data_IF_609506112429
#
_entry.id   IF_609506112429
#
_cell.length_a   1.000
_cell.length_b   1.000
_cell.length_c   1.000
_cell.angle_alpha   90.00
_cell.angle_beta   90.00
_cell.angle_gamma   90.00
#
_symmetry.space_group_name_H-M   'P 1'
#
loop_
_entity.id
_entity.type
_entity.pdbx_description
1 polymer ?
#
# COMPACT_ATOMS: atom_id res chain seq x y z
N UNK A 1 -23.72 0.47 -1.33
CA UNK A 1 -23.63 1.68 -2.62
C UNK A 1 -22.94 2.61 -2.35
N UNK A 2 -22.54 3.21 -0.87
CA UNK A 2 -21.48 4.41 -0.64
C UNK A 2 -20.53 4.10 -0.66
N UNK A 3 -19.78 3.17 -0.11
CA UNK A 3 -18.57 2.64 -0.14
C UNK A 3 -17.61 2.74 -1.37
N UNK A 4 -18.46 2.51 -2.41
CA UNK A 4 -18.11 2.88 -4.16
C UNK A 4 -17.84 4.06 -4.33
N UNK A 5 -18.95 4.72 -3.58
CA UNK A 5 -19.11 5.97 -4.25
C UNK A 5 -18.12 7.05 -3.42
N UNK A 6 -17.66 6.35 -2.21
CA UNK A 6 -16.73 6.93 -1.54
C UNK A 6 -15.04 6.67 -2.01
N UNK A 7 -15.09 5.32 -2.52
CA UNK A 7 -13.65 5.12 -3.16
C UNK A 7 -12.90 6.07 -3.97
N UNK A 8 -14.64 5.86 -5.22
CA UNK A 8 -14.87 7.12 -6.49
C UNK A 8 -14.43 8.75 -6.03
N UNK A 9 -15.02 9.04 -5.36
CA UNK A 9 -14.70 10.29 -5.04
C UNK A 9 -12.90 10.76 -4.19
N UNK A 10 -12.55 9.23 -2.92
CA UNK A 10 -11.47 9.55 -2.64
C UNK A 10 -10.17 9.07 -3.83
N UNK A 11 -10.30 8.70 -5.36
CA UNK A 11 -9.70 8.19 -6.19
C UNK A 11 -9.56 9.94 -7.28
N UNK A 12 -10.52 10.61 -7.51
CA UNK A 12 -10.76 11.72 -8.10
C UNK A 12 -10.01 12.92 -7.18
N UNK A 13 -10.54 12.71 -5.96
CA UNK A 13 -9.70 13.73 -5.20
C UNK A 13 -8.16 13.57 -5.32
N UNK A 14 -7.67 12.08 -5.02
CA UNK A 14 -6.12 12.03 -5.14
C UNK A 14 -5.79 12.20 -6.88
N UNK A 15 -6.01 11.86 -7.42
CA UNK A 15 -5.74 12.47 -9.26
C UNK A 15 -5.55 14.03 -9.03
N UNK A 16 -6.40 14.55 -8.69
CA UNK A 16 -6.83 16.15 -8.12
C UNK A 16 -5.08 16.63 -7.46
N UNK A 17 -5.20 15.78 -6.58
CA UNK A 17 -3.71 16.37 -5.71
C UNK A 17 -1.85 16.20 -6.53
N UNK A 18 -2.58 14.80 -7.15
CA UNK A 18 -1.29 14.63 -7.92
C UNK A 18 -1.22 15.40 -9.07
N UNK A 19 -1.88 15.98 -9.65
CA UNK A 19 -1.85 17.07 -10.63
C UNK A 19 -1.13 18.34 -10.13
N UNK A 20 -1.93 18.92 -9.02
CA UNK A 20 -1.13 20.22 -8.14
C UNK A 20 0.25 19.59 -7.82
N UNK A 21 0.63 18.46 -7.36
CA UNK A 21 1.94 18.33 -6.74
C UNK A 21 2.70 17.86 -8.21
N UNK A 22 2.05 17.69 -9.49
CA UNK A 22 3.00 17.54 -10.43
C UNK A 22 3.51 18.56 -11.01
N UNK A 23 2.61 20.07 -11.20
CA UNK A 23 2.67 21.27 -11.07
C UNK A 23 3.67 21.75 -10.24
N UNK A 24 3.84 22.24 -8.73
CA UNK A 24 4.54 22.45 -8.23
C UNK A 24 6.24 21.42 -7.82
N UNK A 25 5.92 20.36 -8.55
CA UNK A 25 7.44 19.76 -8.52
C UNK A 25 7.80 20.07 -10.20
N UNK A 26 7.07 20.64 -11.22
CA UNK A 26 7.58 21.39 -12.61
C UNK A 26 8.22 22.86 -11.93
N UNK A 27 7.71 23.36 -10.93
CA UNK A 27 7.96 24.83 -10.46
C UNK A 27 9.03 24.56 -9.50
N UNK A 28 9.48 23.06 -9.02
CA UNK A 28 10.49 23.34 -8.28
C UNK A 28 12.35 23.14 -8.93
N UNK A 29 12.03 22.58 -9.95
CA UNK A 29 13.10 21.60 -10.91
C UNK A 29 14.26 21.03 -10.39
N UNK A 30 14.81 21.34 -9.28
CA UNK A 30 15.39 20.75 -8.61
C UNK A 30 15.91 20.73 -7.12
N UNK A 31 16.71 20.01 -6.32
CA UNK A 31 16.90 19.69 -5.14
C UNK A 31 16.07 19.38 -3.71
N UNK A 32 15.77 19.62 -2.20
CA UNK A 32 15.01 18.62 -1.84
C UNK A 32 13.66 18.55 -1.72
N UNK A 33 13.37 19.80 -2.50
CA UNK A 33 11.79 20.30 -2.88
C UNK A 33 11.08 19.46 -3.54
N UNK A 34 11.82 19.22 -4.39
CA UNK A 34 11.99 18.58 -5.93
C UNK A 34 11.65 16.74 -5.30
N UNK A 35 12.85 16.49 -4.43
CA UNK A 35 12.61 15.04 -3.72
C UNK A 35 11.35 15.37 -3.40
N UNK A 36 11.41 16.06 -2.27
CA UNK A 36 9.81 15.88 -1.16
C UNK A 36 8.41 15.76 -1.86
N UNK A 37 8.44 16.46 -2.88
CA UNK A 37 7.13 16.57 -3.67
C UNK A 37 6.94 15.26 -4.69
N UNK A 38 8.57 14.37 -4.89
CA UNK A 38 8.44 13.35 -6.07
C UNK A 38 7.70 12.27 -4.94
N UNK A 39 8.27 11.89 -3.88
CA UNK A 39 8.03 11.68 -2.76
C UNK A 39 6.60 11.13 -2.45
N UNK A 40 5.78 12.54 -2.30
CA UNK A 40 4.46 12.88 -1.73
C UNK A 40 3.66 12.14 -3.38
N UNK A 41 4.48 12.32 -4.52
CA UNK A 41 3.37 11.94 -5.87
C UNK A 41 3.69 10.15 -5.73
N UNK A 42 4.72 9.61 -5.48
CA UNK A 42 4.85 7.99 -5.42
C UNK A 42 3.65 7.62 -4.57
N UNK A 43 3.57 8.48 -2.96
CA UNK A 43 3.02 7.49 -2.04
C UNK A 43 1.57 7.85 -2.31
N UNK A 44 0.84 9.20 -3.46
CA UNK A 44 -0.32 8.61 -3.83
C UNK A 44 -0.55 7.94 -5.10
N UNK A 45 0.32 7.62 -5.50
CA UNK A 45 0.04 6.49 -6.55
C UNK A 45 -0.32 5.37 -5.84
N UNK A 46 0.78 4.90 -5.18
CA UNK A 46 0.14 4.00 -4.14
C UNK A 46 -0.85 3.70 -3.66
N UNK A 47 -1.71 4.77 -2.63
CA UNK A 47 -3.17 4.86 -2.64
C UNK A 47 -3.91 4.59 -3.67
N UNK A 48 -3.76 5.02 -4.62
CA UNK A 48 -4.61 4.83 -6.74
C UNK A 48 -4.51 3.72 -6.38
N UNK A 49 -3.16 3.13 -6.58
CA UNK A 49 -3.21 1.44 -6.77
C UNK A 49 -4.19 0.51 -5.75
N UNK A 50 -3.74 0.71 -4.56
CA UNK A 50 -4.86 0.44 -3.99
C UNK A 50 -6.18 0.55 -3.86
N UNK A 51 -6.87 1.90 -4.24
CA UNK A 51 -8.22 2.32 -4.83
C UNK A 51 -8.37 1.20 -5.76
N UNK A 52 -7.93 1.29 -6.87
CA UNK A 52 -8.16 0.74 -7.92
C UNK A 52 -8.70 -0.77 -8.24
N UNK A 53 -7.62 -1.29 -7.02
CA UNK A 53 -7.23 -2.64 -6.79
C UNK A 53 -8.85 -3.32 -5.89
N UNK A 54 -8.73 -2.17 -4.71
CA UNK A 54 -10.27 -2.08 -4.08
C UNK A 54 -11.95 -2.12 -4.76
N UNK A 55 -11.77 -1.10 -5.67
CA UNK A 55 -12.92 -1.00 -6.87
C UNK A 55 -13.08 -2.28 -7.88
N UNK A 56 -12.37 -3.04 -8.65
CA UNK A 56 -11.88 -4.35 -8.85
C UNK A 56 -12.90 -5.53 -8.56
N UNK A 57 -13.45 -6.24 -8.98
CA UNK A 57 -14.32 -7.20 -8.67
C UNK A 57 -13.52 -8.07 -8.12
N UNK A 58 -13.69 -8.68 -7.03
CA UNK A 58 -12.89 -9.85 -6.88
C UNK A 58 -12.77 -11.12 -7.69
N UNK A 59 -11.57 -11.86 -7.59
CA UNK A 59 -11.41 -12.76 -8.85
C UNK A 59 -12.48 -13.95 -8.76
N UNK A 60 -13.35 -14.12 -9.38
CA UNK A 60 -14.12 -15.19 -9.03
C UNK A 60 -13.16 -16.70 -9.06
N UNK A 61 -12.19 -17.26 -8.35
CA UNK A 61 -12.22 -18.24 -8.14
C UNK A 61 -11.11 -18.79 -6.86
N UNK A 62 -11.77 -18.54 -5.56
CA UNK A 62 -11.44 -19.20 -4.38
C UNK A 62 -12.69 -19.72 -4.10
N UNK A 63 -13.05 -21.50 -4.70
CA UNK A 63 -13.53 -22.58 -4.19
C UNK A 63 -12.86 -23.16 -2.38
N UNK A 64 -13.42 -22.79 -2.06
CA UNK A 64 -12.91 -22.85 -0.15
C UNK A 64 -12.81 -24.86 -0.62
N UNK A 65 -11.13 -24.88 -0.69
CA UNK A 65 -10.70 -26.11 -0.58
C UNK A 65 -9.44 -25.85 -0.05
N UNK A 66 -9.57 -25.35 0.60
CA UNK A 66 -8.47 -25.18 2.09
C UNK A 66 -9.19 -26.25 3.16
N UNK A 67 -9.54 -27.20 3.05
CA UNK A 67 -9.47 -28.27 4.36
C UNK A 67 -7.94 -28.84 4.79
N UNK A 68 -7.58 -28.56 5.77
CA UNK A 68 -7.38 -28.91 6.58
C UNK A 68 -5.41 -29.19 6.14
N UNK A 69 -4.66 -29.17 7.36
CA UNK A 69 -3.39 -29.88 7.49
C UNK A 69 -2.08 -29.39 7.22
N UNK A 70 -1.36 -28.20 7.20
CA UNK A 70 -0.17 -29.21 8.45
C UNK A 70 0.42 -27.82 9.01
N UNK A 71 0.64 -27.35 10.43
CA UNK A 71 1.88 -27.57 11.22
C UNK A 71 2.59 -25.60 11.11
N UNK A 72 1.98 -25.54 12.04
CA UNK A 72 2.54 -24.61 13.48
C UNK A 72 4.21 -24.91 13.40
N UNK A 73 5.19 -23.85 12.71
CA UNK A 73 6.34 -23.94 12.86
C UNK A 73 6.57 -22.77 13.86
N UNK A 74 6.51 -22.66 15.16
CA UNK A 74 6.62 -22.12 16.23
C UNK A 74 8.24 -21.67 16.12
N UNK A 75 8.31 -19.97 15.91
CA UNK A 75 10.24 -19.95 16.46
C UNK A 75 10.84 -20.23 17.27
N UNK A 76 11.56 -21.00 17.13
CA UNK A 76 12.55 -21.54 18.38
C UNK A 76 13.62 -20.24 18.27
N UNK A 77 13.13 -19.46 19.10
CA UNK A 77 14.24 -18.33 19.94
C UNK A 77 14.06 -18.44 21.24
N UNK A 78 14.99 -19.29 22.64
CA UNK A 78 15.14 -18.64 23.60
C UNK A 78 16.86 -19.25 23.47
N UNK A 79 17.20 -18.44 23.75
CA UNK A 79 19.24 -18.11 24.49
C UNK A 79 18.81 -18.90 25.90
N UNK A 80 20.38 -19.67 26.38
CA UNK A 80 20.74 -19.64 27.13
C UNK A 80 23.01 -20.07 27.08
N UNK A 81 23.28 -19.38 26.96
CA UNK A 81 24.86 -19.42 27.32
C UNK A 81 24.97 -19.21 28.98
N UNK A 82 25.59 -20.50 29.46
CA UNK A 82 26.19 -20.61 30.93
C UNK A 82 26.29 -21.51 30.65
N UNK A 83 28.09 -21.79 31.09
CA UNK A 83 28.94 -21.60 32.06
C UNK A 83 28.61 -22.84 33.31
N UNK A 84 29.07 -23.95 33.66
CA UNK A 84 30.61 -24.11 33.98
C UNK A 84 31.01 -25.77 34.60
N UNK A 85 32.46 -25.78 34.79
CA UNK A 85 32.84 -26.67 35.44
C UNK A 85 32.89 -28.09 35.20
#
# INVERSE_FOLDING_TARGET
MEAQEALQQLAASSVKSLQELAKARSEAESGLKYAELTGRMDTLHTILTFIQQSMQPAPDNAKPDQAEKKKEAAPKKAKAKKETS
#
